data_IF_834295382429
#
_entry.id   IF_834295382429
#
_cell.length_a   1.000
_cell.length_b   1.000
_cell.length_c   1.000
_cell.angle_alpha   90.00
_cell.angle_beta   90.00
_cell.angle_gamma   90.00
#
_symmetry.space_group_name_H-M   'P 1'
#
loop_
_entity.id
_entity.type
_entity.pdbx_description
1 polymer ?
#
# COMPACT_ATOMS: atom_id res chain seq x y z
N UNK A 1 7.95 25.68 -31.30
CA UNK A 1 8.55 24.02 -31.65
C UNK A 1 8.63 23.30 -30.54
N UNK A 2 7.98 22.60 -29.75
CA UNK A 2 8.41 21.58 -28.50
C UNK A 2 9.57 20.82 -29.10
N UNK A 3 10.42 21.02 -28.44
CA UNK A 3 11.54 20.05 -27.69
C UNK A 3 11.60 18.93 -26.64
N UNK A 4 11.00 17.83 -27.26
CA UNK A 4 10.85 16.68 -26.37
C UNK A 4 12.19 16.04 -26.01
N UNK A 5 13.09 16.12 -25.25
CA UNK A 5 14.30 15.22 -25.14
C UNK A 5 13.78 14.76 -23.63
N UNK A 6 13.70 13.35 -23.69
CA UNK A 6 13.62 12.09 -22.38
C UNK A 6 15.18 12.21 -22.13
N UNK A 7 15.48 11.91 -20.90
CA UNK A 7 16.71 11.48 -20.35
C UNK A 7 17.00 10.55 -20.60
N UNK A 8 18.12 10.43 -20.99
CA UNK A 8 19.15 9.22 -21.25
C UNK A 8 19.71 8.33 -20.18
N UNK A 9 19.25 7.01 -20.08
CA UNK A 9 19.40 5.61 -19.92
C UNK A 9 19.25 4.79 -21.32
N UNK A 10 20.26 3.54 -21.38
CA UNK A 10 20.62 2.96 -23.03
C UNK A 10 19.54 2.51 -23.08
N UNK A 11 17.61 2.77 -23.45
CA UNK A 11 16.88 1.92 -23.55
C UNK A 11 16.03 3.12 -24.43
N UNK A 12 16.24 3.35 -26.08
CA UNK A 12 16.12 4.16 -26.74
C UNK A 12 14.72 3.88 -27.07
N UNK A 13 13.56 5.02 -26.46
CA UNK A 13 12.03 4.88 -26.56
C UNK A 13 12.15 5.81 -27.67
N UNK A 14 10.83 5.06 -28.56
CA UNK A 14 11.08 5.79 -29.52
C UNK A 14 9.04 6.68 -29.44
N UNK A 15 9.07 7.73 -29.57
CA UNK A 15 7.79 8.30 -29.14
C UNK A 15 6.84 8.29 -30.58
N UNK A 16 6.26 7.12 -30.45
CA UNK A 16 5.07 6.68 -31.53
C UNK A 16 3.40 7.25 -31.67
N UNK A 17 2.83 7.66 -30.20
CA UNK A 17 1.70 8.24 -29.79
C UNK A 17 2.28 9.33 -28.73
N UNK A 18 1.19 10.18 -29.03
CA UNK A 18 0.90 11.10 -28.10
C UNK A 18 -0.40 11.78 -27.47
N UNK A 19 -1.17 12.03 -26.58
CA UNK A 19 -2.09 11.92 -26.06
C UNK A 19 -2.21 13.30 -25.94
N UNK A 20 -3.36 14.28 -26.34
CA UNK A 20 -3.26 15.87 -26.06
C UNK A 20 -4.38 16.27 -24.87
N UNK A 21 -4.45 17.00 -24.22
CA UNK A 21 -5.67 17.47 -23.48
C UNK A 21 -5.46 18.84 -23.40
N UNK A 22 -6.55 19.68 -24.02
CA UNK A 22 -7.56 20.76 -24.55
C UNK A 22 -8.28 20.93 -23.54
N UNK A 23 -8.43 22.47 -22.85
CA UNK A 23 -9.21 22.89 -21.56
C UNK A 23 -9.38 24.47 -21.90
N UNK A 24 -11.52 24.32 -21.68
CA UNK A 24 -11.39 25.52 -22.35
C UNK A 24 -12.95 25.48 -21.17
N UNK A 25 -12.23 26.38 -20.18
CA UNK A 25 -13.17 26.97 -19.26
C UNK A 25 -13.24 25.88 -18.23
N UNK A 26 -14.76 25.25 -17.98
CA UNK A 26 -14.38 23.97 -16.96
C UNK A 26 -14.00 22.41 -18.21
N UNK A 27 -14.33 22.97 -18.97
CA UNK A 27 -14.48 21.53 -19.73
C UNK A 27 -13.04 20.85 -20.68
N UNK A 28 -12.75 19.50 -20.36
CA UNK A 28 -11.39 19.16 -21.02
C UNK A 28 -12.01 18.19 -22.11
N UNK A 29 -10.93 18.10 -23.08
CA UNK A 29 -11.39 17.21 -24.48
C UNK A 29 -9.96 16.22 -23.86
N UNK A 30 -10.00 15.10 -25.09
CA UNK A 30 -8.65 14.83 -25.24
C UNK A 30 -8.42 13.69 -26.63
N UNK A 31 -7.32 14.21 -26.70
CA UNK A 31 -7.46 13.48 -28.92
C UNK A 31 -6.08 12.72 -28.70
N UNK A 32 -5.99 11.63 -29.24
CA UNK A 32 -5.03 11.32 -29.79
C UNK A 32 -4.32 11.03 -31.12
N UNK A 33 -2.91 11.31 -31.18
CA UNK A 33 -2.19 11.40 -32.23
C UNK A 33 -1.01 10.06 -32.71
N UNK A 34 -1.61 10.16 -34.14
CA UNK A 34 0.24 9.29 -33.98
C UNK A 34 1.33 10.06 -34.49
N UNK A 35 2.27 9.77 -34.15
CA UNK A 35 3.63 10.55 -34.59
C UNK A 35 4.35 9.42 -35.22
N UNK A 36 4.49 10.14 -36.49
CA UNK A 36 5.86 9.97 -37.58
C UNK A 36 6.56 10.89 -37.80
N UNK A 37 8.25 10.44 -38.14
CA UNK A 37 9.20 11.53 -38.12
C UNK A 37 9.14 12.83 -37.52
N UNK A 38 8.78 12.53 -35.83
CA UNK A 38 8.71 13.50 -34.93
C UNK A 38 7.72 14.73 -34.90
N UNK A 39 6.68 14.67 -35.97
CA UNK A 39 5.84 15.51 -36.32
C UNK A 39 3.85 14.85 -35.50
N UNK A 40 2.95 15.34 -34.94
CA UNK A 40 2.11 14.55 -35.01
C UNK A 40 1.46 14.94 -36.35
N UNK A 41 0.53 13.40 -36.13
CA UNK A 41 -0.33 13.50 -37.41
C UNK A 41 -1.78 13.95 -36.97
N UNK A 42 -3.13 13.80 -37.41
CA UNK A 42 -4.03 14.26 -37.56
C UNK A 42 -5.16 13.84 -36.04
N UNK A 43 -5.32 14.41 -35.04
CA UNK A 43 -5.59 14.14 -33.84
C UNK A 43 -7.23 12.92 -33.63
N UNK A 44 -7.67 11.96 -33.24
CA UNK A 44 -8.78 11.61 -33.69
C UNK A 44 -9.09 11.84 -32.15
N UNK A 45 -10.57 11.98 -31.67
CA UNK A 45 -11.21 12.64 -30.45
C UNK A 45 -11.57 11.37 -29.72
N UNK A 46 -11.02 11.37 -27.97
CA UNK A 46 -11.15 9.94 -27.51
C UNK A 46 -11.94 10.78 -26.49
N UNK A 47 -12.91 9.88 -26.75
CA UNK A 47 -14.18 9.58 -25.25
C UNK A 47 -13.46 9.17 -24.07
N UNK A 48 -14.10 9.46 -22.87
CA UNK A 48 -13.37 9.07 -21.45
C UNK A 48 -13.52 7.33 -20.79
N UNK A 49 -14.06 6.67 -21.95
CA UNK A 49 -14.07 5.38 -22.05
C UNK A 49 -13.01 4.64 -23.02
N UNK A 50 -12.33 5.52 -24.40
CA UNK A 50 -11.23 5.45 -24.69
C UNK A 50 -10.10 5.54 -24.13
N UNK A 51 -10.07 5.96 -23.43
CA UNK A 51 -8.75 6.83 -22.52
C UNK A 51 -8.88 5.68 -21.14
N UNK A 52 -10.12 5.19 -20.38
CA UNK A 52 -10.26 4.27 -19.47
C UNK A 52 -9.53 2.75 -20.20
N UNK A 53 -9.76 2.19 -21.76
CA UNK A 53 -9.39 1.25 -22.41
C UNK A 53 -7.61 1.27 -22.47
N UNK A 54 -7.16 2.41 -22.64
CA UNK A 54 -5.86 2.67 -22.76
C UNK A 54 -4.96 2.53 -22.19
N UNK A 55 -6.04 3.05 -20.70
CA UNK A 55 -5.17 2.72 -19.45
C UNK A 55 -5.66 1.24 -18.87
N UNK A 56 -6.33 0.97 -19.16
CA UNK A 56 -6.38 -0.42 -18.87
C UNK A 56 -6.34 -1.68 -19.72
N UNK A 57 -5.37 -1.49 -20.09
CA UNK A 57 -5.01 -2.22 -21.63
C UNK A 57 -3.98 -3.31 -21.17
N UNK A 58 -3.61 -3.20 -19.73
CA UNK A 58 -3.24 -4.96 -19.54
C UNK A 58 -4.67 -4.93 -19.05
N UNK A 59 -5.09 -5.83 -20.74
CA UNK A 59 -5.67 -7.14 -20.49
C UNK A 59 -5.32 -8.58 -20.32
N UNK A 60 -4.22 -8.25 -18.92
CA UNK A 60 -4.40 -9.82 -18.49
C UNK A 60 -5.77 -9.77 -17.91
N UNK A 61 -6.56 -10.63 -19.11
CA UNK A 61 -7.58 -11.67 -18.64
C UNK A 61 -7.58 -11.50 -16.98
N UNK A 62 -8.77 -10.77 -16.73
CA UNK A 62 -9.06 -11.04 -15.18
C UNK A 62 -8.69 -12.10 -14.62
N UNK A 63 -8.08 -12.74 -14.04
CA UNK A 63 -7.66 -14.22 -13.75
C UNK A 63 -8.68 -14.37 -12.65
N UNK A 64 -9.58 -14.59 -12.04
CA UNK A 64 -10.22 -14.69 -11.23
C UNK A 64 -9.34 -15.28 -9.75
N UNK A 65 -9.07 -14.42 -9.12
CA UNK A 65 -7.92 -14.94 -7.97
C UNK A 65 -9.11 -15.30 -6.22
N UNK A 66 -8.61 -16.41 -5.76
CA UNK A 66 -9.18 -16.53 -4.59
C UNK A 66 -8.26 -15.90 -3.82
N UNK A 67 -9.72 -15.20 -2.92
CA UNK A 67 -9.08 -14.18 -1.98
C UNK A 67 -8.94 -14.55 -0.60
N UNK A 68 -7.53 -14.60 0.19
CA UNK A 68 -7.35 -15.21 1.38
C UNK A 68 -8.25 -14.64 2.34
N UNK A 69 -9.00 -15.56 3.59
CA UNK A 69 -9.93 -14.99 4.12
C UNK A 69 -9.23 -14.01 5.16
N UNK A 70 -8.15 -13.89 5.39
CA UNK A 70 -7.31 -12.71 6.14
C UNK A 70 -7.84 -11.15 5.65
N UNK A 71 -8.42 -11.02 3.93
CA UNK A 71 -8.63 -9.93 3.29
C UNK A 71 -10.07 -9.35 3.73
N UNK A 72 -9.73 -8.29 4.33
CA UNK A 72 -11.19 -7.13 4.95
C UNK A 72 -11.41 -6.22 3.80
N UNK A 73 -10.79 -5.66 3.02
CA UNK A 73 -10.90 -5.03 1.66
C UNK A 73 -9.34 -4.93 0.64
N UNK A 74 -9.68 -4.56 -0.26
CA UNK A 74 -8.26 -4.37 -1.49
C UNK A 74 -8.92 -3.10 -2.52
N UNK A 75 -7.93 -3.11 -3.35
CA UNK A 75 -7.91 -2.58 -4.17
C UNK A 75 -7.16 -2.64 -5.24
N UNK A 76 -6.42 -1.84 -6.56
CA UNK A 76 -5.79 -2.39 -7.42
C UNK A 76 -4.22 -2.35 -6.60
N UNK A 77 -4.44 -1.03 -5.40
CA UNK A 77 -3.16 -0.45 -4.88
C UNK A 77 -2.59 -0.36 -3.72
N UNK A 78 -3.94 -1.16 -3.03
CA UNK A 78 -4.18 -1.03 -1.57
C UNK A 78 -5.12 -2.45 -1.06
N UNK A 79 -4.26 -3.20 0.51
CA UNK A 79 -5.07 -4.08 0.93
C UNK A 79 -4.83 -3.79 2.10
N UNK A 80 -6.20 -4.34 2.83
CA UNK A 80 -6.24 -3.66 4.27
C UNK A 80 -6.35 -5.71 4.63
N UNK A 81 -5.56 -5.82 5.43
CA UNK A 81 -5.46 -7.42 5.75
C UNK A 81 -5.67 -7.52 7.61
N UNK A 82 -6.42 -8.82 8.35
CA UNK A 82 -6.58 -8.79 9.12
C UNK A 82 -5.69 -10.08 9.50
N UNK A 83 -4.86 -10.49 10.21
CA UNK A 83 -4.32 -11.27 11.27
C UNK A 83 -4.56 -11.32 12.43
N UNK A 84 -5.45 -12.48 12.84
CA UNK A 84 -6.10 -13.28 14.16
C UNK A 84 -4.69 -13.41 15.04
N UNK A 85 -4.78 -13.39 16.27
CA UNK A 85 -3.95 -13.69 17.63
C UNK A 85 -3.61 -14.85 16.98
N UNK A 86 -2.09 -15.35 17.19
CA UNK A 86 -1.21 -16.59 17.28
C UNK A 86 -0.23 -16.78 18.34
N UNK A 87 0.25 -17.58 18.55
CA UNK A 87 1.70 -17.63 18.80
C UNK A 87 2.98 -17.77 18.04
N UNK A 88 3.54 -16.96 18.08
CA UNK A 88 4.83 -17.17 17.46
C UNK A 88 5.63 -16.68 17.75
N UNK A 89 7.40 -16.79 17.10
CA UNK A 89 8.25 -16.40 17.67
C UNK A 89 8.38 -14.75 17.60
N UNK A 90 9.38 -14.34 18.56
CA UNK A 90 9.57 -12.98 18.38
C UNK A 90 11.03 -12.48 18.27
N UNK A 91 11.30 -11.40 17.20
CA UNK A 91 12.73 -11.48 17.01
C UNK A 91 13.45 -9.96 17.72
N UNK A 92 14.73 -10.14 18.23
CA UNK A 92 14.77 -8.73 18.52
C UNK A 92 16.22 -8.62 18.46
N UNK A 93 16.79 -7.65 17.63
CA UNK A 93 18.34 -7.41 17.62
C UNK A 93 18.42 -5.75 18.25
N UNK A 94 18.33 -5.60 19.29
CA UNK A 94 18.35 -4.24 20.15
C UNK A 94 19.97 -4.46 20.61
N UNK A 95 20.23 -2.87 20.24
CA UNK A 95 21.95 -2.64 21.12
C UNK A 95 22.27 -2.60 22.32
N UNK A 96 23.32 -3.75 22.81
CA UNK A 96 22.91 -4.52 24.39
C UNK A 96 23.28 -3.14 25.54
N UNK A 97 23.57 -1.85 25.13
CA UNK A 97 23.68 -0.91 26.33
C UNK A 97 22.25 -0.79 26.69
N UNK A 98 21.40 -1.23 25.80
CA UNK A 98 19.71 -0.50 26.69
C UNK A 98 18.61 -1.69 26.95
N UNK A 99 18.90 -2.90 26.64
CA UNK A 99 17.73 -3.84 26.83
C UNK A 99 18.02 -5.31 27.03
N UNK A 100 18.50 -5.74 27.70
CA UNK A 100 19.35 -7.15 27.86
C UNK A 100 17.98 -8.18 28.04
N UNK A 101 16.93 -8.07 28.86
CA UNK A 101 15.77 -8.93 28.90
C UNK A 101 14.75 -9.08 27.64
N UNK A 102 15.01 -7.80 26.19
CA UNK A 102 14.51 -7.93 25.32
C UNK A 102 15.28 -9.16 24.02
N UNK A 103 16.21 -9.45 24.32
CA UNK A 103 17.22 -9.85 23.14
C UNK A 103 16.92 -11.39 24.17
N UNK A 104 17.02 -11.50 25.22
CA UNK A 104 16.33 -13.33 26.23
C UNK A 104 14.78 -13.09 25.64
N UNK A 105 14.26 -12.14 25.45
CA UNK A 105 12.82 -13.11 24.61
C UNK A 105 13.11 -13.20 22.75
N UNK A 106 13.84 -13.22 22.67
CA UNK A 106 14.36 -13.32 20.99
C UNK A 106 14.38 -14.52 20.53
N UNK A 107 13.75 -15.21 19.28
CA UNK A 107 12.99 -16.40 19.03
C UNK A 107 12.08 -17.30 19.68
N UNK A 108 11.70 -16.79 21.51
CA UNK A 108 11.01 -17.51 22.22
C UNK A 108 9.55 -16.79 21.27
N UNK A 109 8.52 -18.30 21.52
CA UNK A 109 7.14 -17.95 21.25
C UNK A 109 6.57 -16.77 21.89
N UNK A 110 5.79 -16.42 21.50
CA UNK A 110 4.81 -15.38 22.51
C UNK A 110 3.64 -15.30 21.78
N UNK A 111 2.48 -14.53 22.56
CA UNK A 111 1.02 -14.41 21.89
C UNK A 111 1.13 -13.04 21.15
N UNK A 112 1.11 -13.15 19.78
CA UNK A 112 1.44 -12.39 19.50
C UNK A 112 -0.81 -11.50 19.32
N UNK A 113 -0.70 -10.27 19.35
CA UNK A 113 -2.57 -9.57 19.19
C UNK A 113 -2.32 -9.63 18.27
N UNK A 114 -4.13 -9.55 17.68
CA UNK A 114 -4.66 -9.93 16.55
C UNK A 114 -3.91 -8.58 15.79
N UNK A 115 -3.78 -8.45 14.63
CA UNK A 115 -3.38 -6.89 13.76
C UNK A 115 -3.90 -6.56 12.70
N UNK A 116 -4.38 -5.36 12.75
CA UNK A 116 -4.94 -5.35 11.15
C UNK A 116 -3.60 -4.33 10.36
N UNK A 117 -3.31 -4.81 9.41
CA UNK A 117 -2.17 -4.05 8.19
C UNK A 117 -3.19 -3.24 7.24
N UNK A 118 -2.73 -2.22 6.94
CA UNK A 118 -2.76 -1.38 5.62
C UNK A 118 -1.52 -1.46 4.61
N UNK A 119 -1.73 -2.34 3.79
CA UNK A 119 -0.41 -2.84 2.50
C UNK A 119 -0.77 -1.91 1.36
N UNK A 120 0.01 -0.95 1.18
CA UNK A 120 0.09 -0.19 -0.12
C UNK A 120 1.63 -0.60 -0.45
N UNK A 121 2.01 -0.38 -1.95
CA UNK A 121 3.28 -0.76 -2.05
C UNK A 121 4.45 0.66 -1.52
N UNK A 122 5.47 0.17 -0.99
CA UNK A 122 6.64 1.13 -0.14
C UNK A 122 5.87 1.89 1.19
N UNK A 123 4.62 1.21 1.10
CA UNK A 123 4.12 1.64 2.39
C UNK A 123 3.12 1.06 3.71
N UNK A 124 3.39 -0.20 4.48
CA UNK A 124 3.00 -0.20 5.51
C UNK A 124 2.75 -0.48 7.15
N UNK A 125 1.39 -0.22 7.02
CA UNK A 125 1.44 0.32 8.51
C UNK A 125 0.17 -0.54 9.59
N UNK A 126 0.51 -0.93 10.18
CA UNK A 126 -0.09 -2.01 11.38
C UNK A 126 -0.91 -1.14 12.63
N UNK A 127 -1.63 -1.91 13.04
CA UNK A 127 -2.94 -1.32 14.12
C UNK A 127 -2.97 -3.06 15.08
N UNK A 128 -3.18 -2.82 16.28
CA UNK A 128 -3.59 -3.98 17.27
C UNK A 128 -4.93 -3.73 17.18
N UNK A 129 -6.15 -5.28 17.64
CA UNK A 129 -7.00 -4.98 17.87
C UNK A 129 -7.45 -5.82 18.48
N UNK A 130 -8.41 -5.58 19.30
CA UNK A 130 -8.80 -6.41 20.25
C UNK A 130 -9.77 -8.00 19.72
N UNK A 131 -9.52 -8.93 20.86
CA UNK A 131 -10.43 -10.43 20.19
C UNK A 131 -9.65 -10.76 18.91
N UNK A 132 -10.18 -11.49 18.30
CA UNK A 132 -9.90 -13.03 17.21
C UNK A 132 -10.98 -12.66 16.07
N UNK A 133 -12.02 -11.80 16.08
CA UNK A 133 -13.07 -11.97 15.26
C UNK A 133 -12.34 -10.52 13.97
N UNK A 134 -12.50 -11.23 13.17
CA UNK A 134 -12.14 -10.03 12.24
C UNK A 134 -13.16 -8.45 12.30
N UNK A 135 -11.89 -7.57 12.16
CA UNK A 135 -12.86 -6.14 12.43
C UNK A 135 -13.79 -5.91 11.55
N UNK A 136 -14.83 -4.83 11.76
CA UNK A 136 -15.68 -4.05 11.06
C UNK A 136 -15.24 -2.86 10.84
N UNK A 137 -16.04 -1.87 10.79
CA UNK A 137 -16.37 -0.36 10.34
C UNK A 137 -15.76 0.35 11.75
N UNK A 138 -16.90 0.06 12.48
CA UNK A 138 -16.79 -0.27 14.53
C UNK A 138 -15.43 -0.38 15.74
N UNK A 139 -14.90 -1.30 14.23
CA UNK A 139 -13.96 -1.79 15.48
C UNK A 139 -12.43 -0.48 15.64
N UNK A 140 -12.54 -0.70 16.97
CA UNK A 140 -11.25 0.20 17.64
C UNK A 140 -10.00 -0.82 17.73
N UNK A 141 -9.04 0.55 17.00
CA UNK A 141 -7.30 0.51 16.70
C UNK A 141 -6.80 0.59 17.69
N UNK A 142 -5.66 0.02 17.84
CA UNK A 142 -4.89 0.28 18.96
C UNK A 142 -3.34 0.57 18.30
N UNK A 143 -2.55 1.10 19.20
CA UNK A 143 -1.09 0.49 18.60
C UNK A 143 -0.37 -0.80 19.52
N UNK A 144 -0.06 -1.23 17.94
CA UNK A 144 0.84 -2.31 18.17
C UNK A 144 2.18 -2.34 18.75
N UNK A 145 2.17 -3.19 19.72
CA UNK A 145 2.98 -3.43 21.16
C UNK A 145 4.40 -3.64 20.55
N UNK A 146 5.04 -3.33 19.07
CA UNK A 146 5.95 -3.34 18.47
C UNK A 146 6.78 -2.04 18.11
N UNK A 147 8.42 -2.35 18.34
CA UNK A 147 9.14 -1.20 18.39
C UNK A 147 9.57 -0.88 17.45
N UNK A 148 9.47 -1.02 15.96
CA UNK A 148 9.76 -0.62 14.38
C UNK A 148 8.41 0.14 14.11
N UNK A 149 7.32 0.49 14.75
CA UNK A 149 6.75 1.29 14.74
C UNK A 149 6.10 2.55 14.33
N UNK A 150 6.83 3.58 13.69
CA UNK A 150 6.51 4.95 13.91
C UNK A 150 5.39 6.03 14.39
N UNK A 151 5.08 6.74 14.85
CA UNK A 151 4.21 7.27 15.44
C UNK A 151 2.83 7.39 14.42
N UNK A 152 2.60 7.62 13.15
CA UNK A 152 1.90 7.34 12.11
C UNK A 152 1.56 5.69 11.78
N UNK A 153 1.65 5.06 12.48
CA UNK A 153 1.74 3.53 12.51
C UNK A 153 2.45 3.14 11.46
N UNK A 154 3.25 3.41 10.71
CA UNK A 154 4.13 2.85 9.25
C UNK A 154 5.20 1.91 10.38
N UNK A 155 5.47 0.86 9.43
CA UNK A 155 6.22 -0.12 9.90
C UNK A 155 7.53 0.60 9.31
N UNK A 156 8.63 0.70 9.82
CA UNK A 156 10.31 0.69 9.55
C UNK A 156 10.42 -0.69 8.83
N UNK A 157 9.99 -0.50 7.53
CA UNK A 157 10.50 -1.97 6.69
C UNK A 157 11.38 -2.14 6.62
N UNK A 158 12.25 -3.34 6.45
CA UNK A 158 13.51 -3.44 6.12
C UNK A 158 13.99 -3.46 4.16
N UNK A 159 14.82 -3.30 3.65
CA UNK A 159 15.15 -3.33 2.74
C UNK A 159 14.70 -4.51 1.93
N UNK A 160 14.62 -5.49 2.06
CA UNK A 160 13.89 -6.80 1.22
C UNK A 160 12.68 -6.67 1.22
N UNK A 161 11.68 -6.04 1.94
CA UNK A 161 10.42 -5.37 1.61
C UNK A 161 9.67 -4.18 0.27
N UNK A 162 10.59 -3.61 -0.11
CA UNK A 162 11.31 -2.55 -0.50
C UNK A 162 11.36 -3.43 -2.18
N UNK A 163 12.12 -4.27 -2.63
CA UNK A 163 12.88 -5.02 -3.53
C UNK A 163 11.82 -6.22 -3.58
N UNK A 164 10.93 -6.18 -3.17
CA UNK A 164 9.37 -7.61 -3.70
C UNK A 164 9.21 -8.00 -4.63
N UNK A 165 9.43 -8.55 -5.46
CA UNK A 165 8.50 -8.75 -7.13
C UNK A 165 7.55 -9.54 -6.48
N UNK A 166 6.18 -8.94 -7.12
CA UNK A 166 5.17 -9.15 -6.83
C UNK A 166 3.96 -9.17 -8.46
N UNK A 167 3.33 -10.37 -8.25
CA UNK A 167 2.45 -10.31 -9.55
C UNK A 167 1.15 -9.26 -9.48
N UNK A 168 0.45 -9.17 -7.70
CA UNK A 168 -0.43 -8.22 -7.77
C UNK A 168 -0.68 -7.79 -6.52
N UNK A 169 -1.30 -6.90 -5.70
CA UNK A 169 -1.14 -6.25 -4.34
C UNK A 169 -1.67 -7.20 -3.38
N UNK A 170 -1.90 -8.20 -3.35
CA UNK A 170 -2.09 -9.62 -2.30
C UNK A 170 -1.11 -10.08 -2.38
N UNK A 171 -0.18 -10.61 -3.12
CA UNK A 171 0.94 -11.11 -3.22
C UNK A 171 1.80 -10.49 -3.11
N UNK A 172 2.18 -9.67 -2.78
CA UNK A 172 3.27 -8.08 -2.30
C UNK A 172 2.38 -8.54 -0.74
N UNK A 173 1.55 -8.28 -0.14
CA UNK A 173 0.66 -8.42 1.14
C UNK A 173 1.39 -9.22 1.80
N UNK A 174 0.70 -10.77 0.92
CA UNK A 174 1.48 -12.08 2.16
C UNK A 174 2.75 -12.32 2.04
N UNK A 175 3.84 -11.86 0.93
CA UNK A 175 5.23 -11.66 1.52
C UNK A 175 5.45 -10.20 2.51
N UNK A 176 4.89 -9.54 2.44
CA UNK A 176 5.33 -8.37 3.63
C UNK A 176 4.58 -8.72 4.90
N UNK A 177 3.81 -9.23 4.73
CA UNK A 177 3.11 -9.75 6.46
C UNK A 177 4.36 -10.84 6.54
N UNK A 178 4.88 -11.54 5.93
CA UNK A 178 5.45 -13.07 6.32
C UNK A 178 7.35 -12.55 6.55
N UNK A 179 7.60 -10.89 5.96
CA UNK A 179 8.68 -10.07 6.32
C UNK A 179 8.87 -10.21 7.68
N UNK A 180 7.56 -9.34 8.31
CA UNK A 180 7.16 -8.23 8.82
C UNK A 180 6.83 -9.50 10.91
N UNK A 181 7.10 -10.78 10.47
CA UNK A 181 6.27 -11.28 11.17
C UNK A 181 8.10 -12.60 11.54
N UNK A 182 8.70 -12.20 10.26
CA UNK A 182 10.27 -12.97 10.38
C UNK A 182 11.03 -11.73 10.89
N UNK A 183 10.97 -10.96 10.75
CA UNK A 183 11.79 -9.19 10.99
C UNK A 183 12.39 -9.26 12.52
N UNK A 184 13.38 -9.00 12.51
CA UNK A 184 13.80 -8.12 13.81
C UNK A 184 13.49 -6.49 14.14
N UNK A 185 13.29 -6.75 15.33
CA UNK A 185 12.64 -5.51 16.57
C UNK A 185 13.99 -5.01 17.09
N UNK A 186 14.37 -3.40 16.11
CA UNK A 186 15.37 -3.20 16.71
C UNK A 186 15.33 -1.71 17.53
N UNK A 187 14.05 -1.11 17.00
CA UNK A 187 14.10 0.34 17.06
C UNK A 187 12.74 0.28 18.54
N UNK A 188 13.00 1.30 19.34
CA UNK A 188 11.71 1.85 20.08
C UNK A 188 11.57 3.09 20.11
N UNK A 189 10.75 3.36 18.94
CA UNK A 189 9.55 4.73 18.58
C UNK A 189 9.06 4.40 19.76
N UNK A 190 9.17 4.85 20.97
CA UNK A 190 8.41 5.19 22.01
C UNK A 190 7.55 5.83 21.98
N UNK A 191 6.15 5.79 21.95
CA UNK A 191 5.37 6.22 23.00
C UNK A 191 4.01 5.36 23.32
N UNK A 192 4.09 5.28 24.80
CA UNK A 192 3.21 4.36 25.13
C UNK A 192 1.72 4.17 25.21
N UNK A 193 1.35 3.31 24.89
CA UNK A 193 0.06 2.80 24.25
C UNK A 193 -1.45 4.11 24.31
N UNK A 194 -1.92 4.25 23.39
CA UNK A 194 -2.53 5.51 23.29
C UNK A 194 -3.96 4.82 22.39
N UNK A 195 -5.01 4.22 23.21
CA UNK A 195 -5.82 4.18 22.18
C UNK A 195 -6.18 5.23 21.38
N UNK A 196 -6.54 4.42 20.38
CA UNK A 196 -6.97 5.80 18.56
C UNK A 196 -8.44 5.28 18.39
N UNK A 197 -9.56 6.25 18.51
CA UNK A 197 -10.71 5.56 17.97
C UNK A 197 -10.71 6.64 16.48
N UNK A 198 -10.77 5.63 15.37
CA UNK A 198 -10.84 5.88 14.11
C UNK A 198 -12.63 6.20 14.03
N UNK A 199 -12.79 7.40 14.55
CA UNK A 199 -14.28 8.31 14.52
C UNK A 199 -14.24 8.72 12.56
N UNK A 200 -14.68 8.03 12.03
CA UNK A 200 -14.46 8.28 10.13
C UNK A 200 -15.09 9.86 10.37
N UNK A 201 -14.39 10.76 9.73
CA UNK A 201 -14.93 11.95 9.44
C UNK A 201 -15.56 11.78 8.73
N UNK A 202 -16.99 11.53 9.16
CA UNK A 202 -18.28 11.93 7.52
C UNK A 202 -19.36 11.42 7.87
N UNK A 203 -19.54 12.05 8.83
CA UNK A 203 -21.22 12.20 9.61
C UNK A 203 -21.70 14.02 9.19
N UNK A 204 -21.69 14.35 8.30
CA UNK A 204 -22.68 15.72 7.61
C UNK A 204 -23.88 15.44 8.40
N UNK A 205 -24.03 15.97 9.62
CA UNK A 205 -25.64 16.38 10.21
C UNK A 205 -26.43 16.65 9.10
N UNK A 206 -27.50 15.86 8.66
CA UNK A 206 -28.50 16.22 8.31
C UNK A 206 -29.51 17.79 8.59
N UNK A 207 -29.89 18.78 8.04
CA UNK A 207 -30.43 20.03 8.30
C UNK A 207 -31.72 19.57 9.45
N UNK A 208 -31.63 19.99 10.51
CA UNK A 208 -32.83 20.65 11.13
C UNK A 208 -33.41 21.25 10.46
N UNK A 209 -34.72 20.50 10.17
CA UNK A 209 -36.34 20.96 9.82
C UNK A 209 -36.73 22.26 11.45
#
# INVERSE_FOLDING_TARGET
MLDISCPTQDISYQLNHAILFYQRGGDTIATFHKVEKRKLLAGKSLAASDLEELFHSDNQKQKMTFMPPEVIAWSRNEVIWFEPSRIRPIYFNVPEKKRLFLNELSGKNVIWPSLVFRIRQGNFCCWAVKGKHKPDLNTELYNPPFTNIFSDYRFCAPPEMHNLNFKNIIDYAENAIDIFFRGHFSHLNGRPFKTISFRGQNRSKPPRN
#
